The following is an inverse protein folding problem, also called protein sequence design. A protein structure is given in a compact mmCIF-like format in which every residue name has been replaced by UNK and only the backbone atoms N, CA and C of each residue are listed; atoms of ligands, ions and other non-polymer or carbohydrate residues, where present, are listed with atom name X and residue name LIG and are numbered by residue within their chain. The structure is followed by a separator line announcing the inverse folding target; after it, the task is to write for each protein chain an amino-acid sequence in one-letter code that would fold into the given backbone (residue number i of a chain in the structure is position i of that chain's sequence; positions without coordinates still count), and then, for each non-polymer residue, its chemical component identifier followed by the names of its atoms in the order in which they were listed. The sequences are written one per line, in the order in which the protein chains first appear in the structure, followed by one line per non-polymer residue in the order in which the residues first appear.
data_IF_285083845422
#
_entry.id   IF_285083845422
#
_cell.length_a   1.000
_cell.length_b   1.000
_cell.length_c   1.000
_cell.angle_alpha   90.00
_cell.angle_beta   90.00
_cell.angle_gamma   90.00
#
_symmetry.space_group_name_H-M   'P 1'
#
loop_
_entity.id
_entity.type
_entity.pdbx_description
1 polymer ?
#
# COMPACT_ATOMS: atom_id res chain seq x y z
N UNK A 1 -18.50 -0.02 -0.79
CA UNK A 1 -19.09 1.17 -1.15
C UNK A 1 -20.67 0.66 -0.71
N UNK A 2 -21.41 1.90 -0.22
CA UNK A 2 -22.77 1.68 -0.20
C UNK A 2 -23.70 3.11 -0.66
N UNK A 3 -24.52 2.43 -0.88
CA UNK A 3 -25.57 3.91 -1.62
C UNK A 3 -26.96 3.34 -1.23
N UNK A 4 -27.34 4.45 -1.48
CA UNK A 4 -29.25 4.86 -0.80
C UNK A 4 -29.66 5.90 -1.93
N UNK A 5 -30.77 5.31 -2.81
CA UNK A 5 -31.63 6.25 -3.55
C UNK A 5 -30.96 6.78 -4.66
N UNK A 6 -29.64 5.72 -4.86
CA UNK A 6 -28.75 6.07 -6.01
C UNK A 6 -27.57 7.22 -6.04
N UNK A 7 -27.54 7.44 -4.65
CA UNK A 7 -26.40 8.00 -4.12
C UNK A 7 -25.63 7.39 -3.62
N UNK A 8 -24.15 7.86 -3.20
CA UNK A 8 -22.90 7.19 -2.40
C UNK A 8 -23.36 7.71 -1.29
N UNK A 9 -22.99 6.57 -0.02
CA UNK A 9 -23.46 7.04 1.55
C UNK A 9 -22.38 6.87 1.93
N UNK A 10 -21.81 5.73 1.46
CA UNK A 10 -20.47 5.01 2.60
C UNK A 10 -19.11 4.90 1.30
N UNK A 11 -17.46 5.26 1.78
CA UNK A 11 -16.80 4.35 0.84
C UNK A 11 -15.70 4.01 1.93
N UNK A 12 -15.33 2.59 1.55
CA UNK A 12 -14.51 1.97 2.39
C UNK A 12 -13.35 2.03 1.52
N UNK A 13 -11.97 1.91 2.39
CA UNK A 13 -10.72 1.80 1.73
C UNK A 13 -9.80 0.74 2.62
N UNK A 14 -9.00 0.17 2.09
CA UNK A 14 -8.24 -0.41 2.78
C UNK A 14 -6.55 -1.10 2.45
N UNK A 15 -5.72 -0.98 2.80
CA UNK A 15 -4.39 -1.13 2.30
C UNK A 15 -3.54 -2.39 3.12
N UNK A 16 -4.74 -3.35 3.68
CA UNK A 16 -4.21 -4.38 4.11
C UNK A 16 -3.78 -5.14 3.33
N UNK A 17 -2.75 -5.83 3.17
CA UNK A 17 -1.75 -7.37 2.35
C UNK A 17 -2.29 -8.16 3.31
N UNK A 18 -2.80 -8.96 1.80
CA UNK A 18 -3.10 -10.72 2.05
C UNK A 18 -2.83 -11.43 3.27
N UNK A 19 -1.25 -11.41 3.93
CA UNK A 19 -1.01 -11.98 4.26
C UNK A 19 -1.14 -12.19 5.55
N UNK A 20 -1.25 -10.80 6.33
CA UNK A 20 -1.75 -10.87 7.95
C UNK A 20 -3.28 -11.90 7.91
N UNK A 21 -4.34 -11.76 6.69
CA UNK A 21 -5.11 -12.20 6.84
C UNK A 21 -4.95 -14.26 6.63
N UNK A 22 -4.02 -14.33 5.86
CA UNK A 22 -2.76 -15.95 5.73
C UNK A 22 -2.65 -16.31 6.86
N UNK A 23 -2.42 -15.68 7.64
CA UNK A 23 -1.52 -16.16 8.56
C UNK A 23 -2.82 -16.45 9.64
N UNK A 24 -3.38 -15.55 9.95
CA UNK A 24 -4.53 -15.09 11.26
C UNK A 24 -5.76 -16.73 10.54
N UNK A 25 -5.37 -16.47 9.41
CA UNK A 25 -6.43 -18.11 8.91
C UNK A 25 -6.14 -19.31 9.71
N UNK A 26 -4.59 -19.20 9.67
CA UNK A 26 -3.93 -20.62 9.65
C UNK A 26 -4.13 -20.75 11.55
N UNK A 27 -4.16 -20.17 12.43
CA UNK A 27 -3.91 -19.82 13.61
C UNK A 27 -5.76 -19.33 14.13
N UNK A 28 -6.50 -18.66 14.04
CA UNK A 28 -7.51 -18.44 14.04
C UNK A 28 -8.41 -18.03 13.43
N UNK A 29 -9.37 -19.08 12.68
CA UNK A 29 -10.15 -18.68 11.43
C UNK A 29 -11.74 -17.98 11.85
N UNK A 30 -11.31 -18.47 12.94
CA UNK A 30 -12.56 -17.58 13.47
C UNK A 30 -13.09 -16.34 13.80
N UNK A 31 -11.66 -15.78 14.07
CA UNK A 31 -11.53 -13.72 14.18
C UNK A 31 -11.53 -13.42 12.55
N UNK A 32 -11.09 -14.29 11.77
CA UNK A 32 -10.54 -13.78 10.30
C UNK A 32 -12.77 -13.78 9.96
N UNK A 33 -13.42 -14.40 9.96
CA UNK A 33 -14.71 -14.49 9.57
C UNK A 33 -15.32 -13.31 10.69
N UNK A 34 -15.07 -13.27 11.87
CA UNK A 34 -15.53 -12.00 12.38
C UNK A 34 -14.90 -10.80 12.06
N UNK A 35 -14.00 -10.86 11.58
CA UNK A 35 -13.28 -9.73 10.79
C UNK A 35 -14.09 -9.02 9.63
N UNK A 36 -14.21 -9.94 8.63
CA UNK A 36 -15.28 -10.13 7.76
C UNK A 36 -16.73 -9.39 7.70
N UNK A 37 -17.26 -10.26 8.74
CA UNK A 37 -18.61 -9.95 9.22
C UNK A 37 -18.02 -7.86 9.82
N UNK A 38 -17.46 -8.25 10.23
CA UNK A 38 -17.39 -6.35 10.89
C UNK A 38 -17.10 -5.56 9.73
N UNK A 39 -16.12 -6.13 9.04
CA UNK A 39 -15.57 -4.45 7.90
C UNK A 39 -16.46 -4.99 6.28
N UNK A 40 -16.64 -6.07 5.91
CA UNK A 40 -17.49 -6.99 4.68
C UNK A 40 -18.88 -6.79 4.77
N UNK A 41 -19.46 -8.04 5.72
CA UNK A 41 -20.35 -8.15 5.43
C UNK A 41 -20.95 -8.91 6.34
N UNK A 42 -22.44 -8.80 7.48
CA UNK A 42 -22.48 -9.87 8.12
C UNK A 42 -23.48 -11.35 7.33
N UNK A 43 -23.40 -11.14 6.54
CA UNK A 43 -23.73 -12.03 5.55
C UNK A 43 -22.86 -13.11 5.40
N UNK A 44 -21.74 -13.03 5.83
CA UNK A 44 -20.43 -14.07 5.54
C UNK A 44 -20.19 -15.47 6.25
N UNK A 45 -20.63 -16.13 5.30
CA UNK A 45 -20.48 -17.82 6.14
C UNK A 45 -18.60 -18.39 5.84
N UNK A 46 -18.30 -19.14 6.96
CA UNK A 46 -17.19 -19.42 6.64
C UNK A 46 -17.02 -20.17 5.62
N UNK A 47 -17.67 -20.81 4.75
CA UNK A 47 -17.36 -21.69 3.50
C UNK A 47 -16.93 -20.66 2.66
N UNK A 48 -17.43 -19.46 2.38
CA UNK A 48 -17.51 -18.40 1.34
C UNK A 48 -15.77 -18.35 1.45
N UNK A 49 -15.18 -17.84 2.84
CA UNK A 49 -13.42 -17.47 3.20
C UNK A 49 -12.22 -18.72 3.06
N UNK A 50 -13.09 -20.23 3.41
CA UNK A 50 -12.19 -21.43 3.54
C UNK A 50 -12.47 -22.47 2.24
N UNK A 51 -11.40 -22.66 1.94
CA UNK A 51 -11.61 -24.17 0.75
C UNK A 51 -11.98 -25.68 1.46
N UNK A 52 -11.99 -26.68 0.85
CA UNK A 52 -12.36 -27.86 1.77
C UNK A 52 -11.01 -28.29 2.69
N UNK A 53 -10.17 -28.21 2.19
CA UNK A 53 -8.84 -28.27 2.92
C UNK A 53 -8.25 -27.14 4.29
N UNK A 54 -9.62 -26.39 4.51
CA UNK A 54 -9.70 -25.57 5.30
C UNK A 54 -8.98 -24.31 5.65
N UNK A 55 -8.24 -24.45 3.96
CA UNK A 55 -7.04 -22.90 3.34
C UNK A 55 -8.23 -21.70 3.03
N UNK A 56 -7.27 -20.36 3.73
CA UNK A 56 -7.52 -19.44 3.19
C UNK A 56 -8.01 -18.92 1.60
N UNK A 57 -9.40 -18.49 1.39
CA UNK A 57 -9.41 -18.13 0.02
C UNK A 57 -8.86 -16.36 -0.38
N UNK A 58 -7.95 -15.89 -0.53
CA UNK A 58 -7.53 -14.63 -0.63
C UNK A 58 -8.59 -13.53 -1.93
N UNK A 59 -8.88 -14.48 -2.65
CA UNK A 59 -10.24 -14.21 -3.95
C UNK A 59 -11.18 -15.28 -3.47
N UNK A 60 -11.87 -14.87 -2.21
CA UNK A 60 -13.29 -15.00 -1.99
C UNK A 60 -14.44 -14.23 -2.58
N UNK A 61 -15.52 -14.73 -2.27
CA UNK A 61 -16.68 -13.58 -2.95
C UNK A 61 -16.53 -12.49 -2.19
N UNK A 62 -16.63 -12.26 -1.53
CA UNK A 62 -16.54 -11.17 -0.28
C UNK A 62 -15.28 -10.04 -0.96
N UNK A 63 -14.08 -10.90 -1.82
CA UNK A 63 -12.84 -9.72 -1.66
C UNK A 63 -12.69 -10.06 -3.18
N UNK A 64 -13.07 -10.10 -3.98
CA UNK A 64 -13.13 -10.13 -5.35
C UNK A 64 -13.58 -9.28 -6.69
N UNK A 65 -14.50 -8.43 -6.24
CA UNK A 65 -14.92 -7.51 -6.75
C UNK A 65 -15.38 -6.37 -5.56
N UNK A 66 -15.61 -4.78 -6.55
CA UNK A 66 -16.33 -3.82 -5.46
C UNK A 66 -16.96 -3.54 -5.28
N UNK A 67 -18.30 -4.61 -5.67
CA UNK A 67 -19.68 -4.72 -4.94
C UNK A 67 -19.65 -5.50 -3.98
N UNK A 68 -19.40 -6.48 -3.36
CA UNK A 68 -19.18 -7.31 -2.74
C UNK A 68 -18.61 -7.09 -1.06
N UNK A 69 -17.07 -6.47 -1.36
CA UNK A 69 -16.42 -6.30 -0.29
C UNK A 69 -14.90 -5.75 -0.65
N UNK A 70 -14.60 -5.05 0.25
CA UNK A 70 -12.56 -5.05 -0.10
C UNK A 70 -11.90 -5.48 1.56
N UNK A 71 -11.60 -6.53 1.80
CA UNK A 71 -11.36 -7.04 2.82
C UNK A 71 -9.75 -6.79 2.72
N UNK A 72 -9.06 -6.79 1.71
CA UNK A 72 -7.23 -6.77 1.86
C UNK A 72 -7.25 -6.35 0.53
N UNK A 73 -6.11 -5.85 0.15
CA UNK A 73 -5.54 -6.06 -1.49
C UNK A 73 -4.89 -7.25 -1.93
N UNK A 74 -5.99 -7.14 -3.52
CA UNK A 74 -5.88 -8.45 -4.30
C UNK A 74 -5.06 -8.45 -5.38
N UNK A 75 -4.43 -7.69 -5.58
CA UNK A 75 -3.49 -7.52 -6.47
C UNK A 75 -2.25 -7.72 -6.53
N UNK A 76 -1.56 -9.09 -7.01
CA UNK A 76 -0.49 -9.10 -6.94
C UNK A 76 1.00 -8.48 -6.45
N UNK A 77 1.12 -7.24 -6.85
CA UNK A 77 1.88 -6.50 -6.60
C UNK A 77 2.07 -5.63 -5.57
N UNK A 78 0.91 -5.67 -4.58
CA UNK A 78 0.20 -4.99 -3.84
C UNK A 78 0.57 -6.23 -2.12
N UNK A 79 1.18 -6.96 -2.61
CA UNK A 79 1.77 -8.24 -1.37
C UNK A 79 2.92 -7.64 -0.57
N UNK A 80 2.93 -7.81 0.88
CA UNK A 80 3.96 -7.92 1.30
C UNK A 80 5.40 -8.04 0.75
N UNK A 81 5.38 -9.08 0.18
CA UNK A 81 6.60 -9.83 -0.01
C UNK A 81 7.04 -8.75 -1.01
N UNK A 82 5.84 -8.23 -2.30
CA UNK A 82 6.37 -7.36 -3.54
C UNK A 82 7.01 -5.62 -3.14
N UNK A 83 6.06 -5.44 -1.73
CA UNK A 83 6.88 -4.33 -1.27
C UNK A 83 8.33 -4.42 -0.27
N UNK A 84 8.40 -5.67 0.15
CA UNK A 84 10.40 -5.74 0.53
C UNK A 84 11.00 -6.11 -0.47
N UNK A 85 10.80 -6.45 -1.70
CA UNK A 85 11.62 -7.09 -2.83
C UNK A 85 11.83 -5.17 -3.33
N UNK A 86 11.02 -4.87 -3.31
CA UNK A 86 10.89 -2.98 -3.99
C UNK A 86 11.83 -2.17 -3.07
N UNK A 87 11.61 -2.34 -2.10
CA UNK A 87 12.23 -1.55 -1.14
C UNK A 87 13.84 -1.85 -0.90
N UNK A 88 13.93 -3.54 -0.35
CA UNK A 88 15.05 -4.29 -0.40
C UNK A 88 16.12 -4.06 -1.47
N UNK A 89 15.44 -4.06 -3.26
CA UNK A 89 16.14 -4.04 -4.57
C UNK A 89 16.16 -2.25 -4.47
N UNK A 90 15.66 -1.68 -4.18
CA UNK A 90 15.49 -0.21 -4.41
C UNK A 90 17.26 0.63 -3.25
N UNK A 91 16.92 -0.40 -2.36
CA UNK A 91 18.47 0.18 -1.40
C UNK A 91 19.23 -0.22 -2.43
N UNK A 92 19.29 -0.64 -3.34
CA UNK A 92 20.86 -1.06 -4.05
C UNK A 92 21.17 0.19 -4.57
N UNK A 93 22.29 1.16 -4.46
CA UNK A 93 23.02 1.92 -5.40
C UNK A 93 23.46 1.34 -6.20
N UNK A 94 22.67 1.92 -7.46
CA UNK A 94 23.39 1.54 -8.97
C UNK A 94 24.27 2.83 -9.67
N UNK A 95 25.00 2.19 -10.08
CA UNK A 95 25.70 2.91 -11.36
C UNK A 95 25.69 2.39 -12.78
N UNK A 96 26.43 3.30 -13.80
CA UNK A 96 26.28 3.01 -15.47
C UNK A 96 28.13 3.72 -15.42
N UNK A 97 28.89 3.13 -15.94
CA UNK A 97 30.33 3.77 -15.98
C UNK A 97 30.51 4.88 -15.05
N UNK A 98 30.64 4.49 -13.82
CA UNK A 98 31.09 4.98 -13.14
C UNK A 98 29.90 6.57 -12.29
N UNK A 99 29.05 6.81 -12.93
CA UNK A 99 27.86 7.58 -12.64
C UNK A 99 26.96 6.98 -12.03
N UNK A 100 26.63 7.62 -10.61
CA UNK A 100 25.37 7.09 -9.87
C UNK A 100 24.20 7.56 -10.45
N UNK A 101 23.70 5.96 -10.09
CA UNK A 101 21.93 6.65 -10.94
C UNK A 101 21.48 7.72 -9.84
N UNK A 102 19.86 8.75 -9.98
CA UNK A 102 19.57 9.17 -9.45
C UNK A 102 18.08 9.82 -9.91
N UNK A 103 17.88 9.30 -11.04
CA UNK A 103 16.50 9.50 -11.28
C UNK A 103 15.65 8.08 -11.35
N UNK A 104 14.48 8.82 -10.69
CA UNK A 104 13.42 7.29 -10.19
C UNK A 104 13.36 6.60 -11.42
N UNK A 105 13.46 6.80 -12.55
CA UNK A 105 12.95 6.12 -13.96
C UNK A 105 14.24 5.42 -14.47
N UNK A 106 15.51 6.17 -14.26
CA UNK A 106 16.56 5.04 -13.97
C UNK A 106 16.84 3.79 -13.37
N UNK A 107 16.67 4.33 -11.83
CA UNK A 107 16.92 3.50 -11.26
C UNK A 107 15.70 2.35 -11.48
N UNK A 108 14.86 2.56 -11.43
CA UNK A 108 13.82 1.09 -11.67
C UNK A 108 13.91 0.21 -12.79
N UNK A 109 14.20 0.95 -14.19
CA UNK A 109 14.76 0.26 -15.17
C UNK A 109 15.89 -0.35 -15.07
N UNK A 110 17.08 0.22 -14.44
CA UNK A 110 18.23 -0.60 -13.78
C UNK A 110 17.72 -1.93 -12.79
N UNK A 111 17.39 -1.33 -11.83
CA UNK A 111 17.14 -2.78 -10.63
C UNK A 111 16.05 -3.43 -10.86
N UNK A 112 15.13 -3.19 -11.56
CA UNK A 112 14.11 -4.29 -12.02
C UNK A 112 12.71 -4.40 -10.61
N UNK A 113 12.96 -3.25 -9.75
CA UNK A 113 12.41 -3.45 -8.58
C UNK A 113 11.17 -3.84 -8.72
N UNK A 114 10.33 -3.35 -9.22
CA UNK A 114 8.50 -2.90 -9.98
C UNK A 114 8.54 -2.71 -10.98
N UNK A 115 7.19 -1.57 -11.69
CA UNK A 115 6.92 -1.70 -13.10
C UNK A 115 7.37 -0.30 -13.13
N UNK A 116 7.85 0.18 -14.06
CA UNK A 116 8.17 1.75 -14.48
C UNK A 116 6.93 2.68 -14.58
N UNK A 117 6.06 2.06 -15.08
CA UNK A 117 4.44 2.54 -15.66
C UNK A 117 3.41 2.47 -14.68
N UNK A 118 4.44 2.17 -12.92
CA UNK A 118 3.38 1.74 -11.77
C UNK A 118 3.80 3.54 -10.98
N UNK A 119 3.24 4.47 -11.23
CA UNK A 119 3.28 5.80 -10.53
C UNK A 119 3.87 6.12 -9.09
N UNK A 120 3.84 4.44 -8.29
CA UNK A 120 4.28 4.50 -7.00
C UNK A 120 5.71 3.96 -6.90
N UNK A 121 5.87 3.05 -8.21
CA UNK A 121 7.20 1.96 -7.72
C UNK A 121 8.16 2.90 -7.62
N UNK A 122 8.32 3.64 -9.07
CA UNK A 122 9.78 4.61 -9.21
C UNK A 122 9.60 5.09 -8.41
N UNK A 123 8.73 6.31 -7.55
CA UNK A 123 9.02 7.46 -6.66
C UNK A 123 9.48 6.37 -5.19
N UNK A 124 8.93 5.41 -4.51
CA UNK A 124 9.19 4.54 -3.90
C UNK A 124 10.75 4.58 -4.11
N UNK A 125 11.21 3.88 -5.22
CA UNK A 125 12.45 3.44 -5.14
C UNK A 125 12.96 4.47 -4.96
N UNK A 126 13.15 5.55 -5.94
CA UNK A 126 13.88 6.74 -5.99
C UNK A 126 14.06 7.07 -4.34
N UNK A 127 12.70 7.31 -3.18
CA UNK A 127 13.10 7.84 -2.03
C UNK A 127 14.05 6.68 -1.21
N UNK A 128 13.52 5.86 -1.25
CA UNK A 128 14.82 4.51 -0.80
C UNK A 128 16.06 4.49 -0.86
N UNK A 129 16.27 5.03 -2.29
CA UNK A 129 17.74 5.37 -2.86
C UNK A 129 18.35 6.14 -2.56
N UNK A 130 17.79 7.32 -2.52
CA UNK A 130 18.01 8.73 -2.08
C UNK A 130 18.57 8.61 -0.52
N UNK A 131 18.27 7.91 0.23
CA UNK A 131 18.90 7.18 1.73
C UNK A 131 19.65 6.37 1.40
N UNK A 132 19.94 5.32 0.75
CA UNK A 132 20.85 4.58 0.72
C UNK A 132 21.98 5.37 0.29
N UNK A 133 22.13 5.79 -1.35
CA UNK A 133 23.37 7.45 -1.47
C UNK A 133 23.85 8.03 -0.47
N UNK A 134 22.95 8.47 0.94
CA UNK A 134 23.69 8.72 1.85
C UNK A 134 24.75 8.08 2.66
N UNK A 135 25.07 6.74 2.10
CA UNK A 135 25.55 5.30 2.85
C UNK A 135 25.64 5.02 4.15
N UNK A 136 23.68 4.74 4.66
CA UNK A 136 23.14 4.48 5.15
C UNK A 136 22.79 3.11 4.85
N UNK A 137 22.41 2.43 5.92
CA UNK A 137 22.21 1.06 6.37
C UNK A 137 20.40 1.38 6.16
N UNK A 138 19.79 0.47 5.58
CA UNK A 138 18.31 0.94 5.73
C UNK A 138 17.47 -0.79 5.74
N UNK A 139 16.41 -0.48 6.89
CA UNK A 139 15.40 -1.53 7.14
C UNK A 139 13.92 -1.02 6.71
N UNK A 140 12.60 -1.84 6.90
CA UNK A 140 11.41 -1.28 6.86
C UNK A 140 11.26 -1.62 8.05
N UNK A 141 9.98 -0.06 8.26
CA UNK A 141 9.61 -0.05 9.61
C UNK A 141 8.85 -1.48 10.11
N UNK A 142 8.09 -1.59 11.30
CA UNK A 142 8.01 -2.43 12.20
C UNK A 142 6.33 -2.27 12.48
N UNK A 143 5.56 -2.45 12.14
CA UNK A 143 5.64 -3.63 11.12
C UNK A 143 5.55 -3.00 9.50
N UNK A 144 5.96 -3.53 8.98
CA UNK A 144 6.14 -4.08 7.57
C UNK A 144 4.53 -3.96 6.74
N UNK A 145 4.89 -3.00 6.29
CA UNK A 145 3.57 -2.67 4.93
C UNK A 145 3.08 -1.52 4.95
N UNK A 146 2.05 -1.13 3.15
CA UNK A 146 1.40 -0.38 3.19
C UNK A 146 0.65 0.15 3.96
N UNK A 147 0.91 1.77 4.38
CA UNK A 147 -0.66 2.39 5.82
C UNK A 147 -0.89 3.57 4.58
N UNK A 148 -1.98 4.07 5.21
CA UNK A 148 -2.57 5.54 4.42
C UNK A 148 -1.84 6.54 5.22
N UNK A 149 -1.42 7.39 4.72
CA UNK A 149 -0.81 8.29 5.28
C UNK A 149 -1.75 9.60 4.64
N UNK A 150 -2.33 9.92 3.83
CA UNK A 150 -3.32 10.91 4.04
C UNK A 150 -4.43 11.18 3.15
N UNK A 151 -5.86 12.05 3.05
CA UNK A 151 -6.61 11.60 1.75
C UNK A 151 -6.16 13.89 1.60
N UNK A 152 -5.98 13.93 0.30
CA UNK A 152 -6.10 15.20 -0.20
C UNK A 152 -7.20 15.44 -0.55
N UNK A 153 -7.95 16.59 -0.04
CA UNK A 153 -9.26 16.99 -0.53
C UNK A 153 -9.73 18.83 -1.63
N UNK A 154 -8.37 18.52 -1.94
CA UNK A 154 -8.02 19.78 -2.09
C UNK A 154 -9.44 20.14 -3.30
N UNK A 155 -10.14 20.71 -3.77
CA UNK A 155 -11.22 20.82 -4.86
C UNK A 155 -12.28 20.12 -4.28
N UNK A 156 -12.56 19.99 -3.07
CA UNK A 156 -13.80 19.37 -2.72
C UNK A 156 -14.74 20.33 -2.13
N UNK A 157 -15.50 20.08 -2.07
CA UNK A 157 -16.77 21.27 -1.41
C UNK A 157 -18.03 20.08 -0.70
N UNK A 158 -18.44 20.62 0.14
CA UNK A 158 -19.43 20.16 0.94
C UNK A 158 -21.08 20.79 0.54
N UNK A 159 -22.05 20.35 1.05
CA UNK A 159 -23.07 21.24 0.67
C UNK A 159 -23.36 22.33 2.08
N UNK A 160 -23.03 21.53 3.05
CA UNK A 160 -23.03 22.49 4.84
C UNK A 160 -21.75 23.29 4.60
N UNK A 161 -20.75 23.09 3.66
CA UNK A 161 -19.31 23.96 3.61
C UNK A 161 -18.67 23.89 4.73
N UNK A 162 -19.19 22.44 5.17
CA UNK A 162 -17.95 21.59 6.55
C UNK A 162 -16.71 21.37 5.78
N UNK A 163 -15.39 21.01 6.59
CA UNK A 163 -14.56 20.83 6.10
C UNK A 163 -14.42 19.16 5.31
N UNK A 164 -14.22 19.09 4.18
CA UNK A 164 -14.86 17.68 4.03
C UNK A 164 -13.88 16.59 4.19
N UNK A 165 -12.81 16.86 4.94
CA UNK A 165 -11.48 16.13 5.41
C UNK A 165 -12.21 15.37 6.48
N UNK A 166 -13.13 16.11 7.01
CA UNK A 166 -13.64 15.95 8.96
C UNK A 166 -13.96 14.45 8.25
N UNK A 167 -14.55 14.25 7.46
CA UNK A 167 -15.43 13.16 6.97
C UNK A 167 -14.72 11.70 7.05
N UNK A 168 -13.31 11.94 6.65
CA UNK A 168 -12.36 10.16 6.66
C UNK A 168 -12.19 10.17 7.90
N UNK A 169 -12.39 8.96 8.29
CA UNK A 169 -11.51 8.31 9.26
C UNK A 169 -11.38 6.88 9.38
N UNK A 170 -10.45 6.59 10.34
CA UNK A 170 -9.46 5.34 10.30
C UNK A 170 -10.22 3.93 10.93
N UNK A 171 -10.42 3.06 10.96
CA UNK A 171 -11.12 2.14 11.16
C UNK A 171 -10.70 0.75 11.90
N UNK A 172 -9.31 0.88 11.24
CA UNK A 172 -8.11 -0.25 11.49
C UNK A 172 -6.88 0.11 11.60
N UNK A 173 -5.94 -0.15 12.45
CA UNK A 173 -4.72 0.38 12.74
C UNK A 173 -4.27 1.38 13.75
N UNK A 174 -3.34 1.91 14.23
CA UNK A 174 -2.72 2.46 14.67
C UNK A 174 -2.51 4.16 14.22
N UNK A 175 -2.19 5.38 15.14
CA UNK A 175 -1.28 6.37 14.45
C UNK A 175 -0.64 6.59 13.74
N UNK A 176 -0.15 5.81 13.31
CA UNK A 176 1.14 5.67 12.70
C UNK A 176 0.98 5.04 11.38
N UNK A 177 -0.10 3.73 11.40
CA UNK A 177 0.04 2.33 10.64
C UNK A 177 -1.31 2.57 10.27
N UNK A 178 -2.64 3.16 9.80
CA UNK A 178 -3.56 3.34 9.74
C UNK A 178 -3.38 2.24 8.43
N UNK A 179 -4.76 1.22 8.33
CA UNK A 179 -4.71 0.11 7.07
C UNK A 179 -6.39 -0.02 6.84
N UNK A 180 -7.01 0.70 6.99
CA UNK A 180 -8.51 0.66 7.20
C UNK A 180 -9.46 2.44 7.05
N UNK A 181 -9.80 2.57 6.41
CA UNK A 181 -10.23 4.04 6.01
C UNK A 181 -12.13 3.78 5.59
N UNK A 182 -12.28 4.82 6.62
CA UNK A 182 -14.06 5.06 5.75
C UNK A 182 -14.09 6.75 5.60
N UNK A 183 -14.51 7.00 4.06
CA UNK A 183 -15.43 8.22 3.84
C UNK A 183 -16.93 8.47 4.05
N UNK A 184 -17.48 9.16 5.06
CA UNK A 184 -18.96 8.56 5.50
C UNK A 184 -19.64 10.16 6.01
N UNK A 185 -21.14 10.18 5.92
CA UNK A 185 -20.91 11.35 6.37
C UNK A 185 -22.37 11.10 7.08
N UNK A 186 -22.11 11.97 8.37
CA UNK A 186 -22.86 11.22 9.61
C UNK A 186 -24.59 11.91 9.51
N UNK A 187 -25.35 10.86 9.50
CA UNK A 187 -26.78 11.57 9.19
C UNK A 187 -27.46 12.35 9.66
N UNK A 188 -26.93 13.06 11.01
CA UNK A 188 -27.04 14.31 11.08
C UNK A 188 -27.16 15.75 10.40
N UNK A 189 -26.35 15.92 9.29
CA UNK A 189 -25.64 16.76 8.32
C UNK A 189 -26.94 16.74 7.30
N UNK A 190 -27.77 15.99 7.27
CA UNK A 190 -28.83 15.98 5.98
C UNK A 190 -28.22 15.69 4.49
N UNK A 191 -26.82 15.66 4.38
CA UNK A 191 -26.29 15.18 3.09
C UNK A 191 -25.89 14.00 2.88
N UNK A 192 -25.15 13.42 1.83
CA UNK A 192 -24.62 11.93 1.89
C UNK A 192 -23.13 12.37 1.06
N UNK A 193 -22.56 11.61 0.99
CA UNK A 193 -20.78 11.88 -0.32
C UNK A 193 -21.06 11.81 -1.41
N UNK A 194 -22.30 11.33 -1.94
CA UNK A 194 -23.07 11.82 -2.76
C UNK A 194 -22.92 13.09 -3.18
N UNK A 195 -22.96 13.87 -2.24
CA UNK A 195 -23.48 15.08 -2.28
C UNK A 195 -22.14 16.55 -2.11
N UNK A 196 -21.19 15.53 -1.57
CA UNK A 196 -20.15 16.21 -1.94
C UNK A 196 -19.63 16.33 -3.25
N UNK A 197 -18.69 17.48 -3.91
CA UNK A 197 -18.44 17.49 -5.08
C UNK A 197 -16.22 17.58 -4.79
N UNK A 198 -16.03 16.74 -6.04
CA UNK A 198 -15.19 17.17 -6.12
C UNK A 198 -14.93 17.95 -7.59
N UNK A 199 -14.07 18.88 -7.87
CA UNK A 199 -13.60 19.89 -8.90
C UNK A 199 -15.22 20.06 -10.08
N UNK A 200 -16.07 20.26 -8.80
CA UNK A 200 -17.76 20.49 -9.52
C UNK A 200 -18.32 19.23 -10.01
N UNK A 201 -18.04 18.10 -9.50
CA UNK A 201 -18.58 16.92 -9.97
C UNK A 201 -18.66 16.42 -8.70
N UNK A 202 -20.22 15.76 -8.80
CA UNK A 202 -20.68 15.11 -7.81
C UNK A 202 -19.95 13.71 -7.78
N UNK A 203 -19.60 13.01 -6.04
CA UNK A 203 -19.43 11.55 -5.67
C UNK A 203 -20.59 10.53 -6.24
N UNK A 204 -19.79 10.13 -7.61
CA UNK A 204 -20.57 8.79 -7.97
C UNK A 204 -20.00 7.92 -7.74
N UNK A 205 -18.83 7.59 -7.78
CA UNK A 205 -18.17 6.13 -7.78
C UNK A 205 -17.08 6.64 -6.40
N UNK A 206 -17.01 5.24 -5.92
CA UNK A 206 -15.75 5.26 -5.12
C UNK A 206 -14.39 5.86 -5.57
N UNK A 207 -14.25 5.34 -6.79
CA UNK A 207 -12.79 5.57 -7.23
C UNK A 207 -12.50 7.60 -7.79
N UNK A 208 -13.46 7.84 -7.84
CA UNK A 208 -13.27 9.65 -7.81
C UNK A 208 -12.53 10.11 -6.70
N UNK A 209 -12.98 9.32 -5.46
CA UNK A 209 -11.78 9.31 -4.20
C UNK A 209 -10.26 8.41 -3.84
N UNK A 210 -9.43 9.17 -5.41
CA UNK A 210 -8.26 8.74 -5.66
C UNK A 210 -7.11 9.40 -5.05
N UNK A 211 -7.23 10.51 -4.06
CA UNK A 211 -6.36 11.40 -3.11
C UNK A 211 -5.65 11.02 -1.85
N UNK A 212 -5.69 9.80 -2.30
CA UNK A 212 -5.12 9.27 -1.08
C UNK A 212 -3.73 9.00 -1.63
N UNK A 213 -3.21 9.49 -0.55
CA UNK A 213 -1.72 8.93 0.02
C UNK A 213 -1.15 7.28 0.80
N UNK A 214 -0.59 6.47 0.20
CA UNK A 214 -0.18 5.34 0.96
C UNK A 214 1.34 5.46 1.13
N UNK A 215 2.01 5.02 2.12
CA UNK A 215 3.38 5.07 2.24
C UNK A 215 3.89 3.76 2.75
N UNK A 216 4.79 3.66 2.07
CA UNK A 216 6.24 2.28 2.70
C UNK A 216 7.03 3.05 3.99
N UNK A 217 7.14 2.89 4.61
CA UNK A 217 7.95 3.58 5.90
C UNK A 217 9.60 2.45 6.16
N UNK A 218 10.75 3.26 5.70
CA UNK A 218 11.99 3.01 5.55
C UNK A 218 12.59 3.50 6.92
N UNK A 219 13.44 2.89 8.19
CA UNK A 219 14.24 3.72 9.19
C UNK A 219 15.98 3.43 8.56
N UNK A 220 16.47 4.45 8.67
CA UNK A 220 17.89 4.14 8.30
C UNK A 220 18.84 4.53 9.48
N UNK A 221 19.90 4.00 9.41
CA UNK A 221 20.86 3.78 10.42
C UNK A 221 21.88 4.11 9.97
N UNK A 222 23.34 4.30 10.62
CA UNK A 222 24.56 4.45 10.07
C UNK A 222 24.78 5.18 9.28
N UNK A 223 24.13 6.15 9.12
CA UNK A 223 24.48 7.33 7.70
C UNK A 223 25.80 7.63 7.99
N UNK A 224 26.46 7.45 6.53
CA UNK A 224 27.96 8.14 5.87
C UNK A 224 28.60 6.92 6.31
N UNK A 225 28.55 5.87 6.78
CA UNK A 225 29.29 4.42 7.55
C UNK A 225 28.86 3.37 6.41
N UNK A 226 27.82 3.13 5.70
CA UNK A 226 27.92 2.11 5.07
C UNK A 226 28.83 1.59 3.70
N UNK A 227 29.37 0.56 3.72
CA UNK A 227 30.60 0.53 3.01
C UNK A 227 29.98 -0.57 1.45
N UNK A 228 28.99 -0.69 1.44
CA UNK A 228 28.20 -1.10 0.03
C UNK A 228 28.72 -0.36 -0.81
N UNK A 229 29.29 -1.02 -1.86
CA UNK A 229 29.66 -0.32 -3.24
C UNK A 229 28.77 -0.19 -4.01
N UNK A 230 28.47 0.90 -4.85
CA UNK A 230 27.52 0.89 -5.97
C UNK A 230 27.88 -0.21 -6.71
N UNK A 231 26.50 -0.61 -7.21
CA UNK A 231 26.40 -1.88 -8.22
C UNK A 231 26.20 -1.46 -9.50
N UNK A 232 27.22 -1.75 -10.72
CA UNK A 232 26.30 -1.89 -12.18
C UNK A 232 25.27 -2.50 -11.94
N UNK A 233 24.29 -1.59 -13.17
CA UNK A 233 22.94 -2.50 -13.77
C UNK A 233 23.50 -3.80 -14.59
N UNK A 234 22.64 -4.63 -14.02
CA UNK A 234 22.43 -5.81 -15.06
C UNK A 234 22.06 -4.96 -16.34
N UNK A 235 23.44 -4.64 -17.31
CA UNK A 235 22.91 -4.75 -18.69
C UNK A 235 22.77 -5.70 -19.06
N UNK A 236 21.40 -6.61 -19.84
CA UNK A 236 21.17 -7.71 -19.83
C UNK A 236 22.11 -7.53 -21.51
N UNK A 237 22.77 -8.26 -21.45
CA UNK A 237 23.45 -8.33 -22.58
C UNK A 237 23.06 -8.16 -23.92
N UNK A 238 22.57 -7.16 -24.87
CA UNK A 238 22.58 -7.71 -25.83
C UNK A 238 23.68 -8.58 -26.14
N UNK A 239 23.60 -9.73 -26.03
CA UNK A 239 23.92 -11.01 -26.18
C UNK A 239 23.49 -12.38 -25.74
N UNK A 240 23.06 -13.41 -26.53
CA UNK A 240 22.84 -15.05 -25.93
C UNK A 240 23.35 -14.99 -25.22
N UNK A 241 23.57 -15.82 -24.34
CA UNK A 241 23.46 -16.80 -23.31
C UNK A 241 22.88 -16.86 -22.13
N UNK A 242 22.26 -18.02 -21.10
CA UNK A 242 21.42 -18.37 -20.14
C UNK A 242 22.65 -18.63 -19.23
N UNK A 243 23.09 -18.42 -18.04
CA UNK A 243 23.32 -19.46 -16.71
C UNK A 243 23.03 -19.04 -15.61
N UNK A 244 22.15 -19.64 -14.85
CA UNK A 244 21.75 -20.06 -13.55
C UNK A 244 21.90 -19.07 -12.21
N UNK A 245 21.28 -18.91 -11.69
CA UNK A 245 20.94 -18.19 -10.30
C UNK A 245 21.26 -18.89 -9.13
N UNK A 246 22.03 -18.61 -8.10
CA UNK A 246 21.87 -18.88 -6.14
C UNK A 246 21.33 -18.11 -5.03
N UNK A 247 20.68 -17.63 -4.44
CA UNK A 247 20.55 -17.05 -3.63
C UNK A 247 20.75 -16.89 -2.63
N UNK A 248 21.06 -15.81 -1.33
CA UNK A 248 21.64 -15.59 -0.12
C UNK A 248 20.68 -14.66 0.84
N UNK A 249 20.65 -15.11 1.73
CA UNK A 249 19.51 -14.78 2.90
C UNK A 249 19.77 -13.98 3.88
N UNK A 250 18.62 -13.16 4.57
CA UNK A 250 18.60 -11.62 5.16
C UNK A 250 19.36 -11.75 6.71
N UNK A 251 19.31 -10.57 7.56
CA UNK A 251 19.55 -10.38 8.97
C UNK A 251 19.30 -8.94 9.25
N UNK A 252 17.94 -8.44 9.90
CA UNK A 252 18.19 -7.39 10.91
C UNK A 252 19.11 -6.60 11.98
N UNK A 253 19.02 -5.50 12.41
CA UNK A 253 18.07 -4.81 13.14
C UNK A 253 18.85 -3.50 13.84
N UNK A 254 17.60 -2.25 14.01
CA UNK A 254 17.94 -0.90 14.77
C UNK A 254 18.49 0.09 14.32
N UNK A 255 18.31 1.48 14.59
CA UNK A 255 17.03 2.17 15.36
C UNK A 255 16.24 3.20 14.74
N UNK A 256 15.35 3.75 15.18
CA UNK A 256 14.41 4.83 14.38
C UNK A 256 14.51 6.28 14.87
N UNK A 257 14.60 6.63 13.64
CA UNK A 257 14.27 8.38 13.35
C UNK A 257 13.19 8.55 12.31
N UNK A 258 12.09 9.20 12.74
CA UNK A 258 10.66 9.78 11.82
C UNK A 258 10.95 11.08 11.49
N UNK A 259 11.09 11.36 10.38
CA UNK A 259 10.81 13.02 9.56
C UNK A 259 9.83 12.92 8.41
N UNK A 260 8.76 13.96 9.06
CA UNK A 260 7.76 14.65 8.53
C UNK A 260 8.32 15.24 7.09
N UNK A 261 7.33 15.21 5.94
CA UNK A 261 7.58 16.07 4.48
C UNK A 261 5.87 15.86 4.01
N UNK A 262 6.21 17.20 3.90
CA UNK A 262 4.82 18.07 3.19
C UNK A 262 4.22 17.41 1.94
#
# INVERSE_FOLDING_TARGET
MTRTGGKVTRVTFTCEGPEYLDVLAQDDPATVVALYHEHVSGEVEKEDLFDAAGRYIRRNRWNTDTTNGAMHLVQAANTLAAEIELCAAASIVRQIDGRVLTGEQELIECGAYGAPQRNSDPHIGGVINSVARMKADLALANPVGLNFHDLSVAGWKTPDGSDPKSYWTYLRGDETHPVRAVYEIPADKGFVVGDVTILGKPVAYGSQIDYISIKATAVACRIGRSTAAPMTAYVGAASDSVSELVPLTAANEQPVLTSRLL
#
